data_IF_596347106345
#
_entry.id   IF_596347106345
#
_cell.length_a   1.000
_cell.length_b   1.000
_cell.length_c   1.000
_cell.angle_alpha   90.00
_cell.angle_beta   90.00
_cell.angle_gamma   90.00
#
_symmetry.space_group_name_H-M   'P 1'
#
loop_
_entity.id
_entity.type
_entity.pdbx_description
1 polymer ?
#
# COMPACT_ATOMS: atom_id res chain seq x y z
N UNK A 1 -35.75 40.35 -3.91
CA UNK A 1 -35.44 40.48 -3.02
C UNK A 1 -35.07 39.27 -1.85
N UNK A 2 -36.93 39.44 -1.53
CA UNK A 2 -37.09 38.84 -0.54
C UNK A 2 -37.23 36.92 -1.43
N UNK A 3 -37.10 36.60 -1.88
CA UNK A 3 -36.85 35.06 -2.93
C UNK A 3 -35.57 34.87 -2.80
N UNK A 4 -34.70 36.04 -3.03
CA UNK A 4 -33.04 35.61 -3.22
C UNK A 4 -33.09 35.89 -1.45
N UNK A 5 -33.14 36.30 -0.54
CA UNK A 5 -33.04 35.99 1.13
C UNK A 5 -32.92 34.34 1.14
N UNK A 6 -34.10 34.33 1.22
CA UNK A 6 -35.05 33.01 1.28
C UNK A 6 -34.01 31.73 0.90
N UNK A 7 -33.40 31.84 -0.50
CA UNK A 7 -32.53 31.20 -1.22
C UNK A 7 -31.59 31.06 -0.94
N UNK A 8 -30.49 32.31 -0.01
CA UNK A 8 -29.47 32.44 0.30
C UNK A 8 -29.33 32.10 2.18
N UNK A 9 -30.92 31.55 2.74
CA UNK A 9 -31.32 30.78 4.16
C UNK A 9 -31.01 29.48 3.83
N UNK A 10 -31.47 29.36 3.02
CA UNK A 10 -31.23 27.57 2.37
C UNK A 10 -30.43 27.00 2.46
N UNK A 11 -29.63 27.85 1.76
CA UNK A 11 -28.34 27.15 0.86
C UNK A 11 -27.33 27.46 2.43
N UNK A 12 -27.59 28.42 3.43
CA UNK A 12 -26.70 28.36 4.14
C UNK A 12 -27.32 26.93 5.50
N UNK A 13 -28.16 26.72 5.60
CA UNK A 13 -28.41 25.54 6.05
C UNK A 13 -28.68 24.26 5.37
N UNK A 14 -28.15 24.33 4.32
CA UNK A 14 -28.17 22.82 3.66
C UNK A 14 -25.84 23.05 3.54
N UNK A 15 -25.95 24.09 3.87
CA UNK A 15 -24.27 23.96 4.60
C UNK A 15 -24.04 23.17 5.79
N UNK A 16 -24.81 24.16 6.58
CA UNK A 16 -24.52 23.45 8.31
C UNK A 16 -24.95 22.48 7.98
N UNK A 17 -26.36 22.07 7.85
CA UNK A 17 -26.21 20.32 8.21
C UNK A 17 -25.33 19.46 7.57
N UNK A 18 -25.03 19.57 6.35
CA UNK A 18 -23.98 19.08 5.68
C UNK A 18 -22.58 18.51 6.66
N UNK A 19 -22.35 19.98 7.11
CA UNK A 19 -21.09 19.88 7.99
C UNK A 19 -20.87 18.93 9.35
N UNK A 20 -22.80 19.41 9.42
CA UNK A 20 -23.04 18.30 11.08
C UNK A 20 -22.97 17.28 10.56
N UNK A 21 -23.05 16.74 9.66
CA UNK A 21 -23.69 15.52 8.80
C UNK A 21 -22.24 14.47 8.71
N UNK A 22 -21.31 15.65 7.80
CA UNK A 22 -20.17 14.79 8.07
C UNK A 22 -19.21 15.02 9.23
N UNK A 23 -19.63 15.56 10.37
CA UNK A 23 -18.83 15.26 11.21
C UNK A 23 -19.39 14.31 12.03
N UNK A 24 -20.38 13.67 12.20
CA UNK A 24 -21.21 12.77 12.63
C UNK A 24 -20.99 11.09 11.92
N UNK A 25 -20.83 11.25 11.03
CA UNK A 25 -20.10 9.75 9.85
C UNK A 25 -18.95 9.51 10.43
N UNK A 26 -17.73 11.07 10.73
CA UNK A 26 -16.64 10.74 11.09
C UNK A 26 -16.51 10.31 12.70
N UNK A 27 -17.10 11.16 13.17
CA UNK A 27 -17.10 9.94 14.81
C UNK A 27 -17.65 9.17 14.39
N UNK A 28 -18.64 8.39 13.72
CA UNK A 28 -19.46 6.86 13.78
C UNK A 28 -18.38 6.29 13.22
N UNK A 29 -17.89 6.44 12.11
CA UNK A 29 -16.77 5.66 11.52
C UNK A 29 -15.35 5.55 12.60
N UNK A 30 -14.96 6.02 13.45
CA UNK A 30 -13.89 6.50 14.48
C UNK A 30 -14.64 5.40 15.26
N UNK A 31 -15.50 5.19 16.17
CA UNK A 31 -16.54 4.33 17.16
C UNK A 31 -16.38 2.85 16.30
N UNK A 32 -16.55 3.00 15.26
CA UNK A 32 -17.14 1.45 14.76
C UNK A 32 -15.49 0.82 14.54
N UNK A 33 -14.45 1.73 13.93
CA UNK A 33 -12.81 1.49 13.91
C UNK A 33 -12.62 1.31 14.95
N UNK A 34 -12.70 1.73 16.46
CA UNK A 34 -12.00 1.23 17.96
C UNK A 34 -13.00 -0.12 18.17
N UNK A 35 -13.95 -0.24 18.10
CA UNK A 35 -15.56 -1.27 18.29
C UNK A 35 -14.94 -2.90 17.70
N UNK A 36 -14.75 -2.85 15.95
CA UNK A 36 -14.55 -3.71 15.56
C UNK A 36 -13.11 -3.79 15.09
N UNK A 37 -12.15 -3.02 15.37
CA UNK A 37 -11.20 -3.06 14.88
C UNK A 37 -10.43 -2.50 13.08
N UNK A 38 -9.26 -3.06 12.99
CA UNK A 38 -8.91 -3.26 11.52
C UNK A 38 -10.43 -4.32 10.62
N UNK A 39 -11.53 -3.91 10.38
CA UNK A 39 -12.22 -4.98 9.58
C UNK A 39 -12.05 -4.64 7.83
N UNK A 40 -10.83 -3.90 7.88
CA UNK A 40 -10.30 -3.94 6.28
C UNK A 40 -9.34 -4.81 6.18
N UNK A 41 -8.93 -5.72 6.75
CA UNK A 41 -8.05 -7.09 7.08
C UNK A 41 -8.44 -7.92 6.25
N UNK A 42 -9.33 -7.78 5.31
CA UNK A 42 -9.11 -9.48 4.13
C UNK A 42 -8.53 -8.86 2.98
N UNK A 43 -8.97 -7.82 2.19
CA UNK A 43 -8.62 -7.29 1.21
C UNK A 43 -7.08 -6.89 1.40
N UNK A 44 -6.33 -6.24 2.55
CA UNK A 44 -4.80 -5.62 2.64
C UNK A 44 -4.04 -6.87 2.78
N UNK A 45 -4.91 -8.02 3.71
CA UNK A 45 -4.25 -9.04 3.35
C UNK A 45 -3.85 -10.32 1.88
N UNK A 46 -4.93 -9.94 1.64
CA UNK A 46 -4.94 -10.27 0.30
C UNK A 46 -3.75 -10.46 -1.09
N UNK A 47 -4.03 -8.30 -0.58
CA UNK A 47 -3.10 -7.92 -1.62
C UNK A 47 -1.39 -8.28 -1.60
N UNK A 48 -1.16 -7.93 0.14
CA UNK A 48 0.13 -8.64 0.59
C UNK A 48 0.64 -9.68 0.22
N UNK A 49 -0.31 -10.44 0.64
CA UNK A 49 -0.40 -11.94 0.66
C UNK A 49 0.20 -12.70 -0.75
N UNK A 50 -0.18 -11.65 -2.11
CA UNK A 50 -0.30 -11.53 -3.72
C UNK A 50 1.35 -10.81 -4.01
N UNK A 51 1.55 -10.18 -2.95
CA UNK A 51 2.91 -9.51 -3.11
C UNK A 51 4.03 -10.53 -2.43
N UNK A 52 3.73 -10.70 -1.56
CA UNK A 52 4.66 -11.90 -0.91
C UNK A 52 4.71 -12.59 -2.29
N UNK A 53 4.09 -13.55 -2.66
CA UNK A 53 3.75 -14.41 -3.24
C UNK A 53 4.82 -14.51 -4.46
N UNK A 54 3.93 -13.08 -5.16
CA UNK A 54 4.68 -12.93 -6.58
C UNK A 54 6.56 -12.59 -6.03
N UNK A 55 6.96 -11.84 -4.96
CA UNK A 55 7.95 -11.71 -4.31
C UNK A 55 9.15 -12.70 -4.22
N UNK A 56 8.49 -14.13 -3.74
CA UNK A 56 9.45 -14.88 -2.97
C UNK A 56 10.41 -15.78 -4.24
N UNK A 57 11.44 -15.41 -4.59
CA UNK A 57 12.38 -16.22 -5.05
C UNK A 57 12.49 -17.63 -4.42
N UNK A 58 11.28 -18.68 -4.98
CA UNK A 58 11.58 -20.20 -4.35
C UNK A 58 12.90 -21.15 -5.63
N UNK A 59 13.29 -19.98 -6.36
CA UNK A 59 13.93 -21.38 -6.95
C UNK A 59 14.76 -19.75 -7.96
N UNK A 60 16.26 -20.18 -8.71
CA UNK A 60 17.20 -19.68 -9.39
C UNK A 60 17.69 -20.53 -10.35
N UNK A 61 18.18 -20.48 -11.13
CA UNK A 61 18.89 -21.04 -12.34
C UNK A 61 20.93 -20.29 -12.49
N UNK A 62 21.64 -20.93 -12.27
CA UNK A 62 23.41 -20.49 -12.07
C UNK A 62 23.70 -21.73 -13.45
N UNK A 63 24.42 -21.35 -13.92
CA UNK A 63 25.33 -22.66 -14.90
C UNK A 63 24.20 -23.60 -15.08
N UNK A 64 22.98 -23.56 -15.81
CA UNK A 64 22.35 -24.45 -15.98
C UNK A 64 21.52 -25.47 -14.77
N UNK A 65 22.23 -25.42 -13.36
CA UNK A 65 21.77 -25.98 -12.22
C UNK A 65 20.73 -25.34 -11.89
N UNK A 66 19.63 -25.80 -11.36
CA UNK A 66 18.33 -25.03 -10.62
C UNK A 66 18.84 -25.02 -9.17
N UNK A 67 18.64 -23.59 -8.06
CA UNK A 67 18.75 -24.09 -7.03
C UNK A 67 17.73 -23.34 -6.39
N UNK A 68 17.66 -24.51 -5.55
CA UNK A 68 16.32 -24.21 -4.36
C UNK A 68 16.71 -23.95 -2.66
N UNK A 69 15.86 -23.16 -2.36
CA UNK A 69 16.09 -22.35 -0.87
C UNK A 69 16.58 -21.53 -0.38
N UNK A 70 16.88 -20.97 0.47
CA UNK A 70 16.74 -19.59 0.92
C UNK A 70 18.62 -19.82 1.09
N UNK A 71 19.23 -20.38 1.15
CA UNK A 71 20.63 -20.55 1.89
C UNK A 71 21.47 -20.80 0.40
N UNK A 72 21.08 -21.48 -0.46
CA UNK A 72 22.09 -21.64 -1.93
C UNK A 72 21.83 -20.41 -3.05
N UNK A 73 20.36 -20.16 -2.59
CA UNK A 73 19.90 -18.87 -3.72
C UNK A 73 20.66 -17.41 -3.30
N UNK A 74 20.60 -16.91 -1.77
CA UNK A 74 21.86 -16.07 -1.12
C UNK A 74 22.60 -15.84 -1.53
N UNK A 75 23.56 -17.16 -1.51
CA UNK A 75 25.16 -17.34 -1.64
C UNK A 75 25.64 -16.97 -2.81
N UNK A 76 24.18 -17.46 -3.53
CA UNK A 76 24.33 -17.57 -5.60
C UNK A 76 24.01 -16.11 -5.81
N UNK A 77 23.42 -15.29 -5.39
CA UNK A 77 23.24 -13.75 -5.62
C UNK A 77 24.28 -12.66 -4.82
N UNK A 78 24.84 -13.09 -4.01
CA UNK A 78 25.70 -12.54 -3.12
C UNK A 78 27.18 -12.84 -4.12
N UNK A 79 27.63 -13.74 -4.23
CA UNK A 79 28.62 -14.44 -5.23
C UNK A 79 28.38 -13.66 -6.76
N UNK A 80 27.32 -13.60 -7.59
CA UNK A 80 27.36 -12.97 -9.07
C UNK A 80 27.55 -11.36 -8.55
N UNK A 81 27.01 -10.98 -7.61
CA UNK A 81 26.87 -9.48 -7.80
C UNK A 81 28.56 -9.21 -7.07
N UNK A 82 28.57 -9.41 -5.91
CA UNK A 82 30.30 -9.54 -5.52
C UNK A 82 31.34 -9.46 -7.00
N UNK A 83 30.95 -10.30 -7.39
CA UNK A 83 31.90 -10.72 -9.07
C UNK A 83 31.87 -9.16 -9.84
N UNK A 84 30.41 -8.79 -9.89
CA UNK A 84 30.18 -8.26 -11.39
C UNK A 84 30.50 -6.84 -11.00
N UNK A 85 30.16 -6.14 -9.70
CA UNK A 85 30.90 -4.98 -8.62
C UNK A 85 32.32 -4.77 -8.83
N UNK A 86 33.02 -5.94 -8.56
CA UNK A 86 34.27 -5.88 -8.80
C UNK A 86 34.93 -5.77 -10.05
N UNK A 87 34.31 -6.16 -11.10
CA UNK A 87 34.57 -6.39 -12.83
C UNK A 87 34.84 -4.85 -13.07
N UNK A 88 33.60 -3.82 -12.84
CA UNK A 88 33.51 -2.45 -13.26
C UNK A 88 34.45 -1.59 -12.45
N UNK A 89 35.62 -1.50 -13.16
CA UNK A 89 36.61 -0.09 -13.21
C UNK A 89 35.82 0.78 -14.81
N UNK A 90 34.53 1.58 -14.50
CA UNK A 90 33.72 2.56 -14.91
C UNK A 90 34.89 3.78 -15.21
N UNK A 91 35.66 4.03 -16.07
CA UNK A 91 35.65 5.39 -16.07
C UNK A 91 34.41 6.25 -16.69
N UNK A 92 33.78 6.94 -15.99
CA UNK A 92 33.17 7.81 -15.59
C UNK A 92 33.27 8.69 -16.41
N UNK A 93 32.95 9.42 -17.54
CA UNK A 93 33.09 10.27 -18.41
C UNK A 93 32.72 11.98 -17.36
#
# INVERSE_FOLDING_TARGET
DAEIEELHGITSDIRSLSRTNASICWQQSRSLWLKEGDANTKYFHTVLASHRRRNSTSSIQVDEVTLEGVHPIRQAVVAHFSSHFKAINVDMP
#
